data_IF_252034767083
#
_entry.id   IF_252034767083
#
_cell.length_a   1.000
_cell.length_b   1.000
_cell.length_c   1.000
_cell.angle_alpha   90.00
_cell.angle_beta   90.00
_cell.angle_gamma   90.00
#
_symmetry.space_group_name_H-M   'P 1'
#
loop_
_entity.id
_entity.type
_entity.pdbx_description
1 polymer ?
#
# COMPACT_ATOMS: atom_id res chain seq x y z
N UNK A 1 34.16 22.81 -12.34
CA UNK A 1 33.46 21.67 -13.39
C UNK A 1 32.04 22.62 -11.92
N UNK A 2 31.08 23.01 -12.31
CA UNK A 2 29.56 23.57 -11.37
C UNK A 2 29.27 21.78 -10.83
N UNK A 3 28.82 22.08 -9.78
CA UNK A 3 28.30 21.16 -8.83
C UNK A 3 26.15 21.69 -9.29
N UNK A 4 25.63 21.08 -10.23
CA UNK A 4 23.99 21.72 -10.63
C UNK A 4 23.31 21.23 -9.29
N UNK A 5 23.20 22.09 -8.55
CA UNK A 5 22.39 21.99 -7.50
C UNK A 5 20.98 21.78 -7.85
N UNK A 6 20.71 20.52 -7.53
CA UNK A 6 19.02 20.09 -8.69
C UNK A 6 18.24 19.86 -6.93
N UNK A 7 17.22 20.66 -6.80
CA UNK A 7 16.38 20.19 -6.22
C UNK A 7 15.26 18.85 -5.83
N UNK A 8 15.30 18.29 -5.07
CA UNK A 8 14.70 17.02 -4.80
C UNK A 8 13.83 16.57 -6.05
N UNK A 9 12.42 17.66 -6.00
CA UNK A 9 11.45 17.72 -7.24
C UNK A 9 11.80 17.10 -8.45
N UNK A 10 13.22 17.52 -8.65
CA UNK A 10 13.79 17.44 -10.47
C UNK A 10 13.89 15.90 -10.67
N UNK A 11 13.98 15.16 -9.43
CA UNK A 11 14.26 13.66 -9.54
C UNK A 11 13.16 12.78 -9.40
N UNK A 12 11.85 13.76 -9.49
CA UNK A 12 10.82 12.87 -8.83
C UNK A 12 9.69 12.88 -10.53
N UNK A 13 10.25 13.70 -11.39
CA UNK A 13 9.50 13.77 -13.14
C UNK A 13 9.57 12.50 -13.57
N UNK A 14 8.68 11.48 -13.69
CA UNK A 14 8.06 10.63 -14.33
C UNK A 14 9.09 10.89 -15.84
N UNK A 15 9.69 10.07 -16.18
CA UNK A 15 10.64 9.93 -17.68
C UNK A 15 9.40 9.52 -18.53
N UNK A 16 9.37 10.05 -19.74
CA UNK A 16 8.22 9.47 -20.90
C UNK A 16 9.44 7.98 -21.48
N UNK A 17 10.57 8.27 -21.02
CA UNK A 17 11.73 7.11 -21.87
C UNK A 17 11.65 6.30 -20.88
N UNK A 18 11.28 6.44 -19.25
CA UNK A 18 11.12 5.40 -18.60
C UNK A 18 9.96 3.85 -18.60
N UNK A 19 9.97 2.97 -18.84
CA UNK A 19 9.46 1.83 -19.26
C UNK A 19 8.04 2.50 -18.03
N UNK A 20 7.19 2.84 -18.19
CA UNK A 20 5.98 2.71 -17.29
C UNK A 20 5.46 1.31 -17.34
N UNK A 21 6.11 0.69 -17.23
CA UNK A 21 5.69 -1.07 -16.62
C UNK A 21 5.45 -1.06 -15.30
N UNK A 22 4.09 -1.21 -14.98
CA UNK A 22 3.71 -1.30 -13.77
C UNK A 22 4.26 -2.75 -13.35
N UNK A 23 4.55 -2.99 -12.76
CA UNK A 23 4.83 -4.39 -11.93
C UNK A 23 3.70 -5.16 -11.85
N UNK A 24 3.65 -6.24 -13.05
CA UNK A 24 2.75 -6.73 -13.63
C UNK A 24 2.42 -8.08 -12.50
N UNK A 25 1.42 -8.08 -11.70
CA UNK A 25 1.28 -8.89 -10.36
C UNK A 25 1.66 -10.33 -11.01
N UNK A 26 1.80 -11.39 -10.08
CA UNK A 26 2.70 -12.28 -10.82
C UNK A 26 1.65 -13.67 -10.68
N UNK A 27 1.34 -14.51 -11.92
CA UNK A 27 0.24 -15.40 -12.38
C UNK A 27 0.34 -16.21 -10.92
N UNK A 28 -1.42 -15.85 -10.39
CA UNK A 28 -1.19 -16.52 -9.30
C UNK A 28 -2.17 -17.97 -9.64
N UNK A 29 -1.49 -18.95 -9.77
CA UNK A 29 -2.14 -20.29 -9.99
C UNK A 29 -3.23 -20.82 -9.20
N UNK A 30 -2.98 -20.34 -7.96
CA UNK A 30 -3.99 -20.91 -6.63
C UNK A 30 -5.08 -20.37 -6.83
N UNK A 31 -6.22 -22.19 -6.56
CA UNK A 31 -7.62 -21.83 -6.72
C UNK A 31 -8.22 -21.40 -5.08
N UNK A 32 -7.71 -21.84 -4.31
CA UNK A 32 -8.21 -22.03 -2.85
C UNK A 32 -7.85 -20.63 -1.88
N UNK A 33 -7.79 -19.80 -2.15
CA UNK A 33 -8.19 -18.92 -1.28
C UNK A 33 -8.68 -18.74 -0.45
N UNK A 34 -8.61 -18.93 0.58
CA UNK A 34 -10.07 -19.38 1.73
C UNK A 34 -9.51 -18.38 2.76
N UNK A 35 -10.56 -17.11 3.23
CA UNK A 35 -10.87 -16.12 4.13
C UNK A 35 -11.09 -17.02 5.03
N UNK A 36 -10.54 -17.11 6.29
CA UNK A 36 -11.35 -17.89 8.07
C UNK A 36 -12.39 -16.47 8.25
N UNK A 37 -13.62 -17.55 8.36
CA UNK A 37 -14.42 -16.55 8.84
C UNK A 37 -14.53 -15.50 10.33
N UNK A 38 -13.43 -16.55 11.25
CA UNK A 38 -12.84 -15.42 12.27
C UNK A 38 -12.21 -13.94 11.72
N UNK A 39 -12.22 -14.12 10.41
CA UNK A 39 -11.09 -12.83 10.25
C UNK A 39 -11.81 -11.43 9.59
N UNK A 40 -13.28 -12.56 9.37
CA UNK A 40 -14.48 -11.09 8.46
C UNK A 40 -14.69 -10.63 9.94
N UNK A 41 -15.00 -11.55 10.83
CA UNK A 41 -15.42 -11.33 12.30
C UNK A 41 -14.63 -9.91 13.17
N UNK A 42 -13.70 -10.16 13.20
CA UNK A 42 -12.38 -9.13 12.93
C UNK A 42 -12.62 -7.72 12.51
N UNK A 43 -12.62 -7.96 11.08
CA UNK A 43 -12.80 -6.67 10.52
C UNK A 43 -14.16 -5.78 10.49
N UNK A 44 -15.24 -6.74 11.21
CA UNK A 44 -16.59 -6.56 10.77
C UNK A 44 -16.34 -6.01 12.62
N UNK A 45 -15.93 -6.35 13.60
CA UNK A 45 -16.04 -5.85 14.62
C UNK A 45 -15.62 -4.62 15.07
N UNK A 46 -14.21 -4.27 14.43
CA UNK A 46 -13.06 -3.43 14.75
C UNK A 46 -12.71 -2.53 13.17
N UNK A 47 -13.40 -1.92 12.41
CA UNK A 47 -13.26 -1.35 11.35
C UNK A 47 -12.30 -0.30 11.63
N UNK A 48 -11.23 0.06 10.58
CA UNK A 48 -10.86 1.12 10.63
C UNK A 48 -11.29 2.46 10.02
N UNK A 49 -11.97 3.23 9.65
CA UNK A 49 -12.51 4.85 8.97
C UNK A 49 -11.43 5.29 8.40
N UNK A 50 -10.38 5.47 9.11
CA UNK A 50 -9.51 6.26 8.79
C UNK A 50 -9.91 7.86 9.66
N UNK A 51 -10.86 8.04 10.77
CA UNK A 51 -11.02 9.18 10.95
C UNK A 51 -10.06 10.07 11.70
N UNK A 52 -9.78 11.50 11.73
CA UNK A 52 -8.77 12.00 12.16
C UNK A 52 -8.36 11.92 14.39
N UNK A 53 -9.75 11.25 14.36
CA UNK A 53 -9.27 10.72 15.96
C UNK A 53 -9.39 9.33 16.32
N UNK A 54 -8.87 8.59 15.31
CA UNK A 54 -9.10 6.93 15.59
C UNK A 54 -7.50 7.02 15.49
N UNK A 55 -6.82 6.29 16.32
CA UNK A 55 -5.63 5.52 16.22
C UNK A 55 -5.58 4.12 15.85
N UNK A 56 -4.80 4.24 14.59
CA UNK A 56 -4.29 3.19 13.77
C UNK A 56 -4.27 1.77 14.36
N UNK A 57 -2.75 1.69 15.67
CA UNK A 57 -2.26 1.09 16.23
C UNK A 57 -3.13 -0.06 17.50
N UNK A 58 -4.19 1.29 18.12
CA UNK A 58 -5.59 0.49 18.41
C UNK A 58 -6.25 -0.54 17.98
N UNK A 59 -6.14 -0.52 16.60
CA UNK A 59 -6.68 -1.73 15.83
C UNK A 59 -5.90 -2.72 15.58
N UNK A 60 -4.72 -2.39 16.11
CA UNK A 60 -4.01 -3.77 15.56
C UNK A 60 -3.74 -5.11 16.44
N UNK A 61 -4.09 -3.76 17.99
CA UNK A 61 -4.10 -5.12 19.35
C UNK A 61 -5.64 -6.12 19.17
N UNK A 62 -5.93 -6.05 18.48
CA UNK A 62 -7.47 -6.88 18.31
C UNK A 62 -7.11 -8.00 17.32
N UNK A 63 -6.28 -8.15 16.77
CA UNK A 63 -5.87 -9.25 16.13
C UNK A 63 -5.86 -10.58 16.50
#
# INVERSE_FOLDING_TARGET
>A
MANSVHPLKDYAVPSEEEPHSSIAPPTIEARNFELKPALLQIVQQNQFSGSPTEDPNLHLSVF
#
